data_IF_206692875042
#
_entry.id   IF_206692875042
#
_cell.length_a   1.000
_cell.length_b   1.000
_cell.length_c   1.000
_cell.angle_alpha   90.00
_cell.angle_beta   90.00
_cell.angle_gamma   90.00
#
_symmetry.space_group_name_H-M   'P 1'
#
loop_
_entity.id
_entity.type
_entity.pdbx_description
1 polymer ?
#
# COMPACT_ATOMS: atom_id res chain seq x y z
N UNK A 1 -9.08 -1.94 -8.44
CA UNK A 1 -8.10 -1.83 -7.87
C UNK A 1 -8.33 -1.78 -5.98
N UNK A 2 -7.71 -2.61 -5.28
CA UNK A 2 -8.18 -2.67 -3.71
C UNK A 2 -6.35 -3.12 -2.89
N UNK A 3 -6.71 -2.25 -1.93
CA UNK A 3 -5.73 -2.32 -1.06
C UNK A 3 -6.49 -2.77 0.53
N UNK A 4 -5.68 -3.79 1.09
CA UNK A 4 -6.19 -4.73 2.58
C UNK A 4 -5.21 -4.83 3.29
N UNK A 5 -5.16 -5.40 4.30
CA UNK A 5 -4.41 -5.70 5.42
C UNK A 5 -4.23 -7.12 5.19
N UNK A 6 -2.72 -7.55 5.34
CA UNK A 6 -2.77 -8.87 5.62
C UNK A 6 -2.60 -9.19 7.51
N UNK A 7 -3.02 -10.42 8.05
CA UNK A 7 -2.50 -10.51 9.30
C UNK A 7 -1.70 -11.47 8.99
N UNK A 8 -0.42 -11.17 9.51
CA UNK A 8 1.09 -11.79 9.73
C UNK A 8 0.98 -12.56 11.03
N UNK A 9 1.91 -13.98 11.23
CA UNK A 9 2.00 -14.05 12.47
C UNK A 9 2.86 -13.58 13.64
N UNK A 10 3.00 -12.80 13.32
CA UNK A 10 3.29 -11.31 14.53
C UNK A 10 2.25 -10.35 14.73
N UNK A 11 1.51 -10.61 14.76
CA UNK A 11 0.02 -9.69 15.07
C UNK A 11 0.11 -8.22 14.43
N UNK A 12 1.25 -8.15 13.53
CA UNK A 12 1.04 -6.45 12.36
C UNK A 12 -0.01 -6.76 11.53
N UNK A 13 -0.84 -6.16 11.01
CA UNK A 13 -1.56 -5.77 9.71
C UNK A 13 -0.02 -5.51 8.96
N UNK A 14 -0.37 -5.36 7.54
CA UNK A 14 0.70 -4.76 7.10
C UNK A 14 -0.29 -4.36 5.57
N UNK A 15 0.40 -3.81 5.27
CA UNK A 15 -0.21 -3.07 3.64
C UNK A 15 0.27 -4.25 2.85
N UNK A 16 -1.20 -4.45 1.64
CA UNK A 16 -1.42 -5.04 0.65
C UNK A 16 -2.10 -4.64 -0.39
N UNK A 17 -1.46 -4.26 -1.17
CA UNK A 17 -2.07 -3.77 -2.52
C UNK A 17 -2.56 -4.82 -3.87
N UNK A 18 -3.20 -4.98 -4.32
CA UNK A 18 -3.49 -5.59 -5.68
C UNK A 18 -4.08 -4.79 -6.58
N UNK A 19 -3.76 -5.24 -7.91
CA UNK A 19 -4.24 -4.45 -8.93
C UNK A 19 -5.06 -5.93 -9.83
N UNK A 20 -6.42 -5.73 -10.06
CA UNK A 20 -6.88 -6.77 -11.07
C UNK A 20 -7.61 -5.87 -12.41
N UNK A 21 -7.68 -6.83 -13.45
CA UNK A 21 -8.63 -6.38 -14.44
C UNK A 21 -10.30 -6.23 -14.39
N UNK A 22 -11.12 -5.73 -14.96
CA UNK A 22 -12.57 -5.28 -15.11
C UNK A 22 -13.21 -7.04 -14.76
N UNK A 23 -12.58 -7.76 -14.71
CA UNK A 23 -13.20 -9.55 -14.64
C UNK A 23 -12.44 -9.78 -13.59
N UNK A 24 -11.84 -9.37 -12.85
CA UNK A 24 -11.20 -9.56 -11.16
C UNK A 24 -10.33 -10.65 -11.42
N UNK A 25 -9.64 -10.43 -12.71
CA UNK A 25 -8.45 -11.34 -12.66
C UNK A 25 -6.81 -10.47 -11.91
N UNK A 26 -6.27 -11.00 -11.47
CA UNK A 26 -5.23 -10.45 -10.75
C UNK A 26 -3.83 -10.40 -11.98
N UNK A 27 -3.68 -9.11 -12.15
CA UNK A 27 -2.72 -8.80 -12.97
C UNK A 27 -1.39 -8.32 -11.82
N UNK A 28 -0.89 -7.80 -11.07
CA UNK A 28 -0.75 -7.90 -9.87
C UNK A 28 -0.81 -8.11 -8.50
N UNK A 29 0.12 -7.84 -7.78
CA UNK A 29 0.19 -7.77 -6.10
C UNK A 29 1.73 -7.13 -5.79
N UNK A 30 1.60 -6.26 -4.74
CA UNK A 30 2.84 -6.09 -4.06
C UNK A 30 2.66 -5.49 -2.73
N UNK A 31 3.25 -5.85 -2.14
CA UNK A 31 4.25 -6.61 -0.70
C UNK A 31 4.66 -5.49 -0.35
N UNK A 32 3.91 -4.85 1.20
CA UNK A 32 4.89 -3.75 1.95
C UNK A 32 5.64 -4.25 3.11
N UNK A 33 5.44 -5.41 2.96
CA UNK A 33 6.57 -6.40 4.69
C UNK A 33 7.46 -5.78 4.75
N UNK A 34 8.60 -5.35 4.13
CA UNK A 34 9.63 -4.82 4.89
C UNK A 34 9.84 -3.07 4.91
N UNK A 35 8.56 -2.91 4.34
CA UNK A 35 8.64 -1.30 3.78
C UNK A 35 8.41 -0.09 4.89
N UNK A 36 7.95 -0.78 6.06
CA UNK A 36 7.40 0.16 7.19
C UNK A 36 6.03 0.72 6.80
N UNK A 37 5.41 -0.17 6.65
CA UNK A 37 3.82 0.09 6.13
C UNK A 37 3.07 -1.33 7.08
N UNK A 38 2.35 -0.55 8.10
CA UNK A 38 1.72 -1.61 8.86
C UNK A 38 0.24 -1.51 8.52
N UNK A 39 -0.30 -0.06 7.98
CA UNK A 39 -1.43 -0.93 7.28
C UNK A 39 -1.56 0.05 5.88
N UNK A 40 -2.39 -0.72 5.34
CA UNK A 40 -3.21 0.51 4.28
C UNK A 40 -4.42 1.22 4.62
N UNK A 41 -4.37 2.51 4.32
CA UNK A 41 -5.96 3.04 4.69
C UNK A 41 -6.38 3.50 3.75
N UNK A 42 -5.92 3.62 2.86
CA UNK A 42 -6.51 4.46 1.18
C UNK A 42 -6.09 4.22 -0.16
N UNK A 43 -6.45 3.83 -0.80
CA UNK A 43 -6.40 3.96 -2.54
C UNK A 43 -6.69 4.92 -3.54
N UNK A 44 -6.10 5.88 -4.59
CA UNK A 44 -6.79 6.36 -5.17
C UNK A 44 -5.96 6.43 -6.71
N UNK A 45 -6.18 6.26 -7.95
CA UNK A 45 -5.36 6.77 -8.88
C UNK A 45 -5.93 7.92 -9.51
N UNK A 46 -5.32 8.40 -10.39
CA UNK A 46 -5.31 9.44 -11.28
C UNK A 46 -5.50 9.12 -12.62
N UNK A 47 -5.93 10.03 -13.63
CA UNK A 47 -5.79 9.99 -15.17
C UNK A 47 -4.90 8.84 -15.82
N UNK A 48 -3.78 9.27 -15.18
CA UNK A 48 -2.60 8.71 -15.66
C UNK A 48 -2.14 7.20 -15.12
N UNK A 49 -3.43 6.88 -13.98
CA UNK A 49 -3.02 5.58 -13.80
C UNK A 49 -1.73 5.27 -12.55
N UNK A 50 -1.32 6.58 -12.19
CA UNK A 50 -0.72 6.66 -11.19
C UNK A 50 -1.54 6.12 -9.67
N UNK A 51 -1.39 5.76 -8.94
CA UNK A 51 -1.54 4.94 -7.53
C UNK A 51 -1.03 5.81 -6.07
N UNK A 52 -1.73 6.32 -5.88
CA UNK A 52 -2.12 7.16 -4.27
C UNK A 52 -2.27 6.02 -3.49
N UNK A 53 -0.94 5.70 -2.59
CA UNK A 53 -1.25 5.31 -1.58
C UNK A 53 -1.32 5.81 0.16
N UNK A 54 -2.44 5.73 0.80
CA UNK A 54 -2.04 6.17 2.42
C UNK A 54 -1.96 4.92 3.48
N UNK A 55 -1.08 5.39 4.44
CA UNK A 55 -1.04 4.34 4.95
C UNK A 55 -0.06 4.95 6.53
N UNK A 56 -0.11 3.75 7.61
CA UNK A 56 0.22 4.49 8.55
C UNK A 56 0.92 3.32 9.15
N UNK A 57 2.31 3.74 10.31
CA UNK A 57 2.84 2.15 10.43
C UNK A 57 3.41 2.81 11.72
N UNK A 58 3.44 1.71 12.70
CA UNK A 58 3.48 1.62 14.40
C UNK A 58 5.17 0.67 14.96
N UNK A 59 5.73 1.73 15.39
CA UNK A 59 7.15 1.30 15.75
C UNK A 59 7.72 2.09 17.25
N UNK A 60 8.01 1.21 18.16
CA UNK A 60 8.29 1.68 19.55
C UNK A 60 6.94 2.70 19.76
N UNK A 61 6.44 2.83 19.91
CA UNK A 61 5.09 3.41 20.48
C UNK A 61 4.90 4.32 19.88
N UNK A 62 5.24 4.72 18.56
CA UNK A 62 5.29 6.04 17.70
C UNK A 62 4.98 5.39 16.51
N UNK A 63 3.50 5.75 16.05
CA UNK A 63 3.01 6.11 14.90
C UNK A 63 3.21 7.32 13.99
N UNK A 64 3.30 6.77 12.71
CA UNK A 64 3.84 7.68 11.30
C UNK A 64 3.02 7.40 10.24
N UNK A 65 2.41 8.30 9.90
CA UNK A 65 1.59 8.66 8.41
C UNK A 65 2.75 8.25 7.63
N UNK A 66 2.30 7.49 5.89
CA UNK A 66 3.00 7.70 5.02
C UNK A 66 2.23 7.75 3.97
N UNK A 67 2.51 8.43 3.21
CA UNK A 67 1.89 8.92 1.53
C UNK A 67 2.89 8.54 0.10
N UNK A 68 2.68 7.61 -0.27
CA UNK A 68 3.47 7.03 -1.46
C UNK A 68 2.35 7.57 -2.75
N UNK A 69 3.45 7.14 -3.93
CA UNK A 69 2.95 7.27 -5.50
C UNK A 69 3.73 6.12 -5.83
N UNK A 70 3.01 5.61 -6.73
CA UNK A 70 3.40 4.84 -7.43
C UNK A 70 3.06 4.71 -8.93
N UNK A 71 3.52 4.40 -9.50
CA UNK A 71 3.29 4.06 -11.21
C UNK A 71 2.46 2.78 -11.11
N UNK A 72 1.58 2.82 -12.66
CA UNK A 72 1.04 2.11 -13.14
C UNK A 72 1.45 0.55 -13.11
N UNK A 73 2.40 0.13 -13.15
CA UNK A 73 3.21 -0.80 -12.56
C UNK A 73 3.15 -1.72 -10.90
N UNK A 74 2.33 -0.52 -10.37
CA UNK A 74 2.87 -0.56 -8.55
C UNK A 74 4.20 -0.35 -8.36
N UNK A 75 5.10 0.32 -9.00
CA UNK A 75 6.80 0.89 -8.53
C UNK A 75 6.69 2.19 -7.70
N UNK A 76 7.14 2.27 -6.95
CA UNK A 76 6.98 3.16 -6.00
C UNK A 76 8.10 4.46 -6.77
N UNK A 77 7.17 5.71 -7.19
CA UNK A 77 7.94 6.83 -7.46
C UNK A 77 8.24 7.83 -6.71
N UNK A 78 7.84 7.81 -5.42
CA UNK A 78 8.09 8.91 -4.21
C UNK A 78 7.25 8.37 -3.20
N UNK A 79 8.10 8.66 -1.96
CA UNK A 79 7.11 8.21 -0.65
C UNK A 79 7.43 9.33 -0.09
N UNK A 80 6.77 9.95 1.39
CA UNK A 80 7.06 10.98 2.54
C UNK A 80 6.93 10.24 3.59
N UNK A 81 6.93 10.24 4.54
CA UNK A 81 6.76 9.97 5.89
C UNK A 81 6.32 11.44 7.00
N UNK A 82 5.50 11.39 7.96
CA UNK A 82 5.32 12.57 9.13
C UNK A 82 6.19 12.01 10.10
#
# INVERSE_FOLDING_TARGET
>A
MIADQCLTDKNYFQAFLIKTDSSGKLLWERDFRKKNFDAALDVSTDSSRSIFLTSYSWKDDSQSLWLALLDQSGKTVWRNRS
#
